data_IF_662898971579
#
_entry.id   IF_662898971579
#
_cell.length_a   1.000
_cell.length_b   1.000
_cell.length_c   1.000
_cell.angle_alpha   90.00
_cell.angle_beta   90.00
_cell.angle_gamma   90.00
#
_symmetry.space_group_name_H-M   'P 1'
#
loop_
_entity.id
_entity.type
_entity.pdbx_description
1 polymer ?
#
# COMPACT_ATOMS: atom_id res chain seq x y z
N UNK A 1 -7.39 -27.16 -2.71
CA UNK A 1 -7.05 -27.58 -1.46
C UNK A 1 -6.05 -26.35 -1.00
N UNK A 2 -6.39 -25.69 -0.18
CA UNK A 2 -5.57 -24.08 0.00
C UNK A 2 -4.42 -24.77 0.12
N UNK A 3 -3.36 -24.72 -0.10
CA UNK A 3 -1.62 -25.42 0.34
C UNK A 3 -1.44 -23.97 1.33
N UNK A 4 -0.96 -24.73 2.59
CA UNK A 4 -0.44 -23.34 3.94
C UNK A 4 0.24 -22.42 3.27
N UNK A 5 1.09 -22.76 2.43
CA UNK A 5 1.57 -21.50 1.59
C UNK A 5 1.30 -20.07 1.48
N UNK A 6 -0.04 -20.71 1.18
CA UNK A 6 -1.19 -19.08 0.35
C UNK A 6 -1.56 -18.64 1.72
N UNK A 7 -1.25 -19.22 2.93
CA UNK A 7 -1.49 -18.35 4.11
C UNK A 7 -1.01 -16.93 4.52
N UNK A 8 0.43 -16.94 3.61
CA UNK A 8 1.44 -16.13 3.68
C UNK A 8 1.20 -14.43 2.89
N UNK A 9 0.55 -14.28 1.85
CA UNK A 9 0.20 -13.56 0.76
C UNK A 9 -1.12 -13.44 1.63
N UNK A 10 -1.77 -14.31 1.90
CA UNK A 10 -3.57 -14.02 2.32
C UNK A 10 -3.24 -12.98 3.48
N UNK A 11 -2.12 -13.48 4.62
CA UNK A 11 -1.96 -12.39 5.78
C UNK A 11 -1.23 -11.00 5.33
N UNK A 12 -0.35 -10.32 4.37
CA UNK A 12 0.04 -9.73 3.94
C UNK A 12 -1.03 -8.40 3.06
N UNK A 13 -2.20 -9.07 2.78
CA UNK A 13 -3.44 -8.56 1.85
C UNK A 13 -4.03 -8.16 2.98
N UNK A 14 -4.22 -9.15 4.34
CA UNK A 14 -5.10 -8.74 5.36
C UNK A 14 -4.68 -7.52 6.03
N UNK A 15 -2.78 -7.63 6.03
CA UNK A 15 -2.59 -6.43 7.01
C UNK A 15 -2.30 -5.03 6.49
N UNK A 16 -2.03 -5.05 4.57
CA UNK A 16 -2.58 -4.42 3.81
C UNK A 16 -3.62 -3.51 3.67
N UNK A 17 -4.76 -4.18 3.77
CA UNK A 17 -6.46 -3.37 4.33
C UNK A 17 -6.36 -3.28 5.39
N UNK A 18 -5.65 -3.51 6.65
CA UNK A 18 -5.75 -2.86 7.90
C UNK A 18 -5.42 -1.54 8.09
N UNK A 19 -3.83 -1.28 7.00
CA UNK A 19 -3.37 0.03 7.20
C UNK A 19 -4.53 0.79 6.28
N UNK A 20 -5.00 0.23 5.00
CA UNK A 20 -5.92 1.05 4.50
C UNK A 20 -7.52 1.80 5.19
N UNK A 21 -7.58 0.43 5.51
CA UNK A 21 -8.86 0.68 6.93
C UNK A 21 -8.40 2.16 7.62
N UNK A 22 -7.57 1.93 8.35
CA UNK A 22 -7.05 3.04 9.81
C UNK A 22 -6.70 4.14 8.77
N UNK A 23 -6.35 4.35 7.44
CA UNK A 23 -6.32 5.45 7.15
C UNK A 23 -7.78 6.26 6.13
N UNK A 24 -9.18 4.94 6.06
CA UNK A 24 -10.35 5.52 6.22
C UNK A 24 -11.05 5.95 7.80
N UNK A 25 -10.27 5.98 8.35
CA UNK A 25 -11.16 6.04 9.69
C UNK A 25 -10.62 7.15 10.43
N UNK A 26 -8.86 7.64 9.88
CA UNK A 26 -8.58 8.73 9.64
C UNK A 26 -9.06 9.82 9.04
N UNK A 27 -9.61 9.58 7.77
CA UNK A 27 -10.40 10.73 7.06
C UNK A 27 -11.13 10.98 7.68
N UNK A 28 -12.77 9.95 8.00
CA UNK A 28 -14.01 10.34 8.95
C UNK A 28 -13.30 10.93 9.90
N UNK A 29 -12.44 11.11 11.06
CA UNK A 29 -12.10 11.73 12.29
C UNK A 29 -12.02 12.85 11.94
N UNK A 30 -10.84 12.96 10.53
CA UNK A 30 -10.60 14.33 9.89
C UNK A 30 -11.19 15.41 9.65
N UNK A 31 -12.82 14.61 8.95
CA UNK A 31 -13.81 15.44 8.85
C UNK A 31 -14.55 16.46 9.64
N UNK A 32 -14.64 15.46 10.78
CA UNK A 32 -15.13 15.92 12.30
C UNK A 32 -14.44 17.02 12.89
N UNK A 33 -12.66 16.50 12.42
CA UNK A 33 -12.26 17.78 13.44
C UNK A 33 -11.47 19.52 12.39
N UNK A 34 -11.73 19.20 11.39
CA UNK A 34 -11.55 20.08 10.25
C UNK A 34 -13.04 20.66 9.97
N UNK A 35 -14.10 20.34 10.46
CA UNK A 35 -15.48 20.92 9.63
C UNK A 35 -15.63 20.23 8.14
N UNK A 36 -14.92 18.93 7.49
CA UNK A 36 -15.29 18.91 6.25
C UNK A 36 -16.59 18.45 5.76
N UNK A 37 -17.56 19.16 6.03
CA UNK A 37 -18.99 18.39 5.18
C UNK A 37 -18.48 17.85 3.94
N UNK A 38 -19.69 16.49 3.97
CA UNK A 38 -19.94 15.78 2.96
C UNK A 38 -20.36 16.41 1.74
N UNK A 39 -20.43 16.67 0.60
CA UNK A 39 -19.64 15.80 -0.49
C UNK A 39 -18.04 16.56 -0.82
N UNK A 40 -17.96 17.43 0.11
CA UNK A 40 -16.57 18.28 0.04
C UNK A 40 -15.49 17.09 0.26
N UNK A 41 -14.47 17.37 -0.30
CA UNK A 41 -13.08 16.07 -0.42
C UNK A 41 -11.83 17.45 -0.05
N UNK A 42 -11.91 18.82 -0.03
CA UNK A 42 -10.88 20.00 0.20
C UNK A 42 -11.35 20.48 1.45
N UNK A 43 -10.39 20.87 2.82
CA UNK A 43 -10.54 21.51 3.64
C UNK A 43 -10.36 23.40 3.79
N UNK A 44 -10.51 23.74 4.37
CA UNK A 44 -10.26 25.46 4.82
C UNK A 44 -8.31 25.24 4.98
N UNK A 45 -7.86 23.94 5.35
CA UNK A 45 -6.39 24.06 5.35
C UNK A 45 -6.22 22.84 4.79
N UNK A 46 -4.46 22.67 4.49
CA UNK A 46 -4.36 21.44 4.09
C UNK A 46 -4.01 20.51 5.02
N UNK A 47 -4.09 20.58 6.35
CA UNK A 47 -4.31 19.22 6.78
C UNK A 47 -4.94 18.20 6.98
N UNK A 48 -6.47 18.86 6.18
CA UNK A 48 -7.69 17.89 5.96
C UNK A 48 -7.07 17.34 4.44
N UNK A 49 -7.04 18.09 4.00
CA UNK A 49 -6.49 17.69 2.51
C UNK A 49 -4.93 16.49 2.13
N UNK A 50 -4.26 16.75 2.98
CA UNK A 50 -2.92 16.35 3.34
C UNK A 50 -3.21 14.61 3.90
N UNK A 51 -4.47 14.47 5.16
CA UNK A 51 -4.94 13.44 5.06
C UNK A 51 -6.10 12.66 4.44
N UNK A 52 -7.03 13.48 3.42
CA UNK A 52 -7.43 12.87 2.50
C UNK A 52 -6.50 12.25 1.36
N UNK A 53 -5.70 13.06 1.09
CA UNK A 53 -4.87 12.58 -0.37
C UNK A 53 -3.82 11.39 0.38
N UNK A 54 -3.45 10.91 1.44
CA UNK A 54 -2.98 9.92 1.72
C UNK A 54 -3.81 8.64 1.67
N UNK A 55 -4.77 8.70 2.05
CA UNK A 55 -5.88 7.27 1.59
C UNK A 55 -6.13 7.55 0.50
N UNK A 56 -6.39 8.48 -0.43
CA UNK A 56 -6.81 8.23 -1.71
C UNK A 56 -5.30 7.84 -2.57
N UNK A 57 -4.05 8.03 -2.15
CA UNK A 57 -2.92 7.46 -2.89
C UNK A 57 -2.81 6.08 -2.56
N UNK A 58 -3.47 5.94 -1.22
CA UNK A 58 -2.91 4.20 -0.82
C UNK A 58 -4.18 3.32 -1.51
N UNK A 59 -5.41 4.08 -1.91
CA UNK A 59 -6.14 3.26 -2.75
C UNK A 59 -6.26 3.36 -4.30
N UNK A 60 -5.21 4.54 -4.98
CA UNK A 60 -4.46 4.38 -5.96
C UNK A 60 -3.57 3.19 -6.54
N UNK A 61 -2.78 2.95 -4.69
CA UNK A 61 -1.54 1.85 -5.02
C UNK A 61 -2.35 0.28 -4.72
N UNK A 62 -3.12 -0.07 -4.38
CA UNK A 62 -3.79 -1.04 -4.31
C UNK A 62 -3.89 -1.66 -5.46
N UNK A 63 -4.72 -1.31 -6.63
CA UNK A 63 -5.04 -1.93 -7.52
C UNK A 63 -3.42 -2.61 -8.47
N UNK A 64 -2.45 -2.23 -8.11
CA UNK A 64 -1.21 -2.20 -8.44
C UNK A 64 -0.46 -2.89 -7.67
N UNK A 65 -0.36 -2.97 -6.07
CA UNK A 65 0.00 -3.86 -5.02
C UNK A 65 -0.71 -5.10 -4.81
N UNK A 66 -2.34 -5.57 -4.94
CA UNK A 66 -2.68 -6.96 -4.86
C UNK A 66 -2.08 -7.54 -5.98
N UNK A 67 -2.64 -7.26 -7.21
CA UNK A 67 -2.35 -8.31 -8.26
C UNK A 67 -0.65 -8.51 -8.12
N UNK A 68 0.09 -7.40 -8.40
CA UNK A 68 1.65 -7.90 -7.93
C UNK A 68 2.07 -9.07 -6.60
N UNK A 69 1.64 -8.68 -5.43
CA UNK A 69 1.82 -9.49 -4.16
C UNK A 69 1.68 -11.28 -4.90
N UNK A 70 0.11 -11.07 -5.68
CA UNK A 70 -0.25 -12.69 -5.98
C UNK A 70 0.58 -13.31 -6.92
N UNK A 71 0.81 -12.17 -8.17
CA UNK A 71 1.51 -12.46 -9.19
C UNK A 71 2.96 -13.27 -8.69
N UNK A 72 3.70 -12.65 -7.89
CA UNK A 72 4.73 -12.69 -7.70
C UNK A 72 4.82 -13.97 -6.01
N UNK A 73 3.69 -14.04 -5.79
CA UNK A 73 3.65 -15.27 -4.87
C UNK A 73 3.26 -16.42 -5.64
N UNK A 74 2.84 -16.48 -6.49
CA UNK A 74 1.98 -17.66 -7.13
C UNK A 74 3.50 -18.02 -7.97
N UNK A 75 4.53 -17.18 -9.08
CA UNK A 75 5.53 -17.53 -9.57
C UNK A 75 6.89 -17.32 -9.21
N UNK A 76 6.56 -16.94 -8.02
CA UNK A 76 8.37 -16.74 -7.47
C UNK A 76 8.28 -17.21 -5.90
N UNK A 77 7.72 -16.77 -4.71
CA UNK A 77 7.90 -17.11 -3.85
C UNK A 77 6.64 -16.74 -2.73
N UNK A 78 5.58 -17.20 -2.24
CA UNK A 78 4.65 -17.50 -1.36
C UNK A 78 5.11 -16.87 0.40
N UNK A 79 6.44 -17.32 0.81
CA UNK A 79 6.86 -16.87 2.13
C UNK A 79 7.42 -15.50 1.68
N UNK A 80 8.58 -15.24 0.52
CA UNK A 80 8.56 -13.74 0.15
C UNK A 80 7.56 -13.00 -0.09
N UNK A 81 6.94 -13.55 -0.83
CA UNK A 81 5.41 -12.60 -0.98
C UNK A 81 5.11 -11.39 0.11
N UNK A 82 5.16 -12.32 1.27
CA UNK A 82 4.51 -11.81 2.34
C UNK A 82 5.55 -11.11 2.77
N UNK A 83 7.06 -11.07 3.12
CA UNK A 83 7.85 -10.41 3.76
C UNK A 83 8.07 -8.95 2.93
N UNK A 84 7.58 -8.78 1.87
CA UNK A 84 7.80 -7.65 0.99
C UNK A 84 6.44 -7.04 1.08
N UNK A 85 5.52 -8.12 1.21
CA UNK A 85 4.37 -7.13 1.50
C UNK A 85 4.22 -6.56 2.69
N UNK A 86 4.62 -7.06 3.68
CA UNK A 86 4.75 -6.28 4.76
C UNK A 86 5.54 -5.03 4.96
N UNK A 87 6.72 -4.91 4.03
CA UNK A 87 7.34 -3.91 3.60
C UNK A 87 6.91 -3.00 2.84
N UNK A 88 6.14 -3.44 2.23
CA UNK A 88 4.99 -2.16 1.13
C UNK A 88 4.37 -1.71 2.53
N UNK A 89 3.85 -2.29 3.13
CA UNK A 89 2.87 -1.47 4.29
C UNK A 89 3.50 -0.81 5.61
N UNK A 90 4.61 -1.03 5.84
CA UNK A 90 5.39 -0.51 6.17
C UNK A 90 5.82 1.08 5.63
N UNK A 91 5.87 0.81 4.34
CA UNK A 91 6.15 1.94 3.40
C UNK A 91 4.91 2.75 3.29
N UNK A 92 3.43 2.38 3.33
CA UNK A 92 2.29 3.42 3.49
C UNK A 92 2.45 3.82 4.35
N UNK A 93 2.61 2.96 5.47
CA UNK A 93 2.47 4.00 7.01
C UNK A 93 3.60 4.92 7.11
N UNK A 94 5.07 4.61 6.45
CA UNK A 94 6.16 6.14 6.43
C UNK A 94 5.92 7.07 5.57
N UNK A 95 5.04 6.49 4.60
CA UNK A 95 3.74 8.00 3.93
C UNK A 95 3.31 8.60 4.36
N UNK A 96 2.52 7.89 5.09
CA UNK A 96 1.12 8.48 5.94
C UNK A 96 1.44 9.58 6.76
N UNK A 97 2.90 8.83 7.53
CA UNK A 97 3.12 9.96 9.10
C UNK A 97 3.73 11.12 8.68
N UNK A 98 4.64 10.79 7.57
CA UNK A 98 5.28 11.76 6.73
C UNK A 98 4.87 13.05 6.25
N UNK A 99 3.30 12.46 5.50
CA UNK A 99 2.44 13.12 4.66
C UNK A 99 1.94 14.07 5.64
N UNK A 100 1.26 13.58 6.58
CA UNK A 100 0.49 14.37 7.83
C UNK A 100 1.30 15.31 8.25
N UNK A 101 2.51 15.39 8.52
CA UNK A 101 3.77 16.34 9.46
C UNK A 101 3.67 17.65 7.68
N UNK A 102 3.68 17.29 6.69
CA UNK A 102 4.08 18.27 5.96
C UNK A 102 3.78 18.14 4.33
N UNK A 103 4.22 18.67 2.62
CA UNK A 103 3.98 17.91 1.92
C UNK A 103 5.32 17.28 1.43
N UNK A 104 6.04 17.91 1.90
CA UNK A 104 8.00 17.63 1.62
C UNK A 104 8.03 16.11 2.41
N UNK A 105 7.33 16.43 3.46
CA UNK A 105 7.17 14.74 4.31
C UNK A 105 7.06 13.75 3.73
N UNK A 106 6.61 13.53 2.88
CA UNK A 106 5.98 12.35 2.06
C UNK A 106 6.86 11.57 1.05
N UNK A 107 8.30 12.72 0.88
CA UNK A 107 9.00 11.66 0.16
C UNK A 107 10.62 11.14 1.13
N UNK A 108 9.81 10.67 2.33
CA UNK A 108 11.21 10.10 2.91
C UNK A 108 11.70 8.49 2.86
N UNK A 109 12.39 8.07 3.46
CA UNK A 109 13.47 6.77 2.99
C UNK A 109 12.70 5.83 3.35
N UNK A 110 11.16 5.98 4.50
CA UNK A 110 10.61 4.69 4.58
C UNK A 110 9.43 4.56 4.25
N UNK A 111 8.95 5.65 3.13
CA UNK A 111 7.89 6.32 1.74
C UNK A 111 8.14 5.20 0.95
N UNK A 112 9.65 5.60 0.56
CA UNK A 112 10.35 4.68 -0.62
C UNK A 112 10.41 3.40 -0.97
N UNK A 113 10.07 2.59 0.34
CA UNK A 113 10.15 0.92 0.45
C UNK A 113 9.08 0.57 -0.11
N UNK A 114 7.58 1.37 0.15
CA UNK A 114 6.44 0.92 -0.67
C UNK A 114 6.65 0.57 -2.21
N UNK A 115 7.65 1.62 -2.69
CA UNK A 115 7.44 2.05 -4.27
C UNK A 115 8.92 0.64 -5.01
N UNK A 116 9.55 0.44 -3.54
CA UNK A 116 10.69 -0.81 -4.16
C UNK A 116 10.18 -1.69 -4.12
N UNK A 117 9.84 -1.60 -3.11
CA UNK A 117 9.12 -3.32 -3.17
C UNK A 117 7.63 -3.72 -4.55
N UNK A 118 7.37 -2.50 -5.21
CA UNK A 118 6.50 -3.04 -6.43
C UNK A 118 7.16 -2.97 -7.46
N UNK A 119 8.65 -2.14 -7.41
CA UNK A 119 9.76 -2.69 -8.62
C UNK A 119 10.35 -4.39 -8.20
N UNK A 120 10.81 -4.77 -7.18
CA UNK A 120 10.74 -6.20 -6.91
C UNK A 120 9.61 -6.95 -7.60
N UNK A 121 8.43 -6.90 -6.90
CA UNK A 121 7.68 -7.25 -7.32
C UNK A 121 7.57 -7.75 -9.07
N UNK A 122 7.05 -6.98 -9.93
CA UNK A 122 7.11 -6.46 -11.08
C UNK A 122 8.35 -7.35 -11.90
N UNK A 123 9.69 -6.56 -11.50
CA UNK A 123 10.80 -7.63 -12.27
C UNK A 123 11.14 -8.78 -11.93
N UNK A 124 10.31 -9.41 -10.65
CA UNK A 124 10.82 -10.88 -10.34
C UNK A 124 9.83 -11.31 -11.15
N UNK A 125 8.96 -11.15 -10.94
CA UNK A 125 7.25 -11.93 -11.65
C UNK A 125 7.58 -11.95 -12.92
N UNK A 126 8.21 -10.36 -13.91
CA UNK A 126 8.03 -10.76 -15.28
C UNK A 126 9.27 -11.84 -15.41
N UNK A 127 10.31 -11.65 -14.66
CA UNK A 127 11.69 -12.75 -15.11
C UNK A 127 11.17 -13.87 -15.20
N UNK A 128 10.41 -14.34 -13.96
CA UNK A 128 10.10 -15.81 -13.41
C UNK A 128 9.01 -16.14 -14.76
N UNK A 129 8.05 -15.50 -14.86
CA UNK A 129 7.06 -15.81 -16.44
C UNK A 129 7.60 -15.91 -17.41
N UNK A 130 8.47 -15.02 -17.86
CA UNK A 130 9.40 -15.12 -19.23
C UNK A 130 10.35 -16.28 -18.93
N UNK A 131 10.78 -17.18 -18.20
CA UNK A 131 11.73 -17.44 -17.94
C UNK A 131 10.92 -19.14 -18.37
N UNK A 132 9.74 -19.46 -17.22
CA UNK A 132 8.51 -20.05 -17.58
C UNK A 132 8.03 -20.44 -19.15
N UNK A 133 8.17 -19.22 -19.93
CA UNK A 133 7.77 -19.81 -21.09
C UNK A 133 8.75 -19.80 -22.66
N UNK A 134 9.79 -19.92 -22.08
CA UNK A 134 10.94 -20.30 -22.77
C UNK A 134 11.46 -21.83 -23.09
N UNK A 135 11.35 -22.26 -21.55
CA UNK A 135 11.58 -24.01 -21.11
C UNK A 135 10.49 -24.65 -21.03
#
# INVERSE_FOLDING_TARGET
MLTKELLYPALATIISILVYFSQSIFVSAGRSKYDVRLPKTTGHNDNFDRIWRVHYNTLEQMPIYLPLLWIFSLTVSPFYSFILGILWSVGRIGYMVGYYKSVEGRHNPVAAISSIVLLIFLICSLWSIIGGLIV
#
